data_IF_240316015169
#
_entry.id   IF_240316015169
#
_cell.length_a   1.000
_cell.length_b   1.000
_cell.length_c   1.000
_cell.angle_alpha   90.00
_cell.angle_beta   90.00
_cell.angle_gamma   90.00
#
_symmetry.space_group_name_H-M   'P 1'
#
loop_
_entity.id
_entity.type
_entity.pdbx_description
1 polymer ?
#
# COMPACT_ATOMS: atom_id res chain seq x y z
N UNK A 1 -7.41 18.62 11.17
CA UNK A 1 -6.81 17.87 10.24
C UNK A 1 -7.94 16.97 9.53
N UNK A 2 -7.83 17.00 8.20
CA UNK A 2 -8.68 15.75 7.80
C UNK A 2 -8.12 14.29 7.78
N UNK A 3 -9.17 13.58 8.20
CA UNK A 3 -8.81 12.22 8.65
C UNK A 3 -7.68 11.02 7.63
N UNK A 4 -6.95 11.19 7.22
CA UNK A 4 -6.06 10.67 6.61
C UNK A 4 -6.27 9.39 6.58
N UNK A 5 -6.63 8.34 7.17
CA UNK A 5 -7.35 7.09 7.19
C UNK A 5 -8.39 7.03 6.10
N UNK A 6 -9.69 8.28 5.79
CA UNK A 6 -10.69 8.20 5.59
C UNK A 6 -9.86 8.11 4.03
N UNK A 7 -8.79 8.63 3.34
CA UNK A 7 -8.08 8.64 2.12
C UNK A 7 -7.92 7.60 1.76
N UNK A 8 -7.12 6.47 2.54
CA UNK A 8 -6.26 5.80 2.30
C UNK A 8 -7.75 4.80 2.37
N UNK A 9 -8.83 4.37 2.73
CA UNK A 9 -9.55 3.51 2.86
C UNK A 9 -10.48 3.06 1.67
N UNK A 10 -9.39 1.65 1.19
CA UNK A 10 -10.51 0.55 1.13
C UNK A 10 -10.51 -0.60 2.40
N UNK A 11 -11.91 -1.14 2.42
CA UNK A 11 -11.79 -1.59 3.25
C UNK A 11 -11.84 -3.40 3.53
N UNK A 12 -10.79 -3.64 3.53
CA UNK A 12 -9.82 -4.89 3.45
C UNK A 12 -9.05 -5.36 4.56
N UNK A 13 -8.78 -6.89 4.05
CA UNK A 13 -8.23 -7.39 5.46
C UNK A 13 -6.91 -6.41 5.81
N UNK A 14 -5.80 -6.40 4.54
CA UNK A 14 -4.92 -5.74 4.27
C UNK A 14 -4.99 -4.33 5.01
N UNK A 15 -5.93 -3.90 4.34
CA UNK A 15 -6.05 -1.98 5.04
C UNK A 15 -6.63 -2.03 6.42
N UNK A 16 -6.79 -2.86 6.83
CA UNK A 16 -7.59 -2.43 8.07
C UNK A 16 -6.38 -2.84 8.95
N UNK A 17 -5.43 -3.69 8.90
CA UNK A 17 -4.60 -4.36 9.79
C UNK A 17 -3.52 -2.95 9.68
N UNK A 18 -3.27 -2.67 8.25
CA UNK A 18 -2.48 -1.12 8.02
C UNK A 18 -3.25 -0.15 8.81
N UNK A 19 -4.05 0.63 8.98
CA UNK A 19 -4.41 1.14 9.94
C UNK A 19 -4.92 1.39 11.23
N UNK A 20 -4.38 -0.46 11.53
CA UNK A 20 -4.96 -0.61 13.27
C UNK A 20 -3.36 0.03 13.43
N UNK A 21 -2.40 0.03 13.04
CA UNK A 21 -0.66 0.19 13.21
C UNK A 21 -0.65 1.85 13.01
N UNK A 22 -1.53 2.64 12.66
CA UNK A 22 -1.12 3.95 12.56
C UNK A 22 -1.28 4.79 14.07
N UNK A 23 -0.60 5.89 14.43
CA UNK A 23 0.11 6.47 13.33
C UNK A 23 1.70 6.26 12.99
N UNK A 24 2.63 5.84 11.72
CA UNK A 24 3.09 5.11 11.49
C UNK A 24 4.58 6.63 10.86
N UNK A 25 6.08 6.57 11.21
CA UNK A 25 6.78 6.94 10.41
C UNK A 25 7.82 6.32 9.91
N UNK A 26 8.13 6.20 8.38
CA UNK A 26 8.51 5.46 7.71
C UNK A 26 9.80 6.51 6.74
N UNK A 27 10.56 5.91 6.58
CA UNK A 27 11.72 6.54 5.43
C UNK A 27 11.26 5.78 4.61
N UNK A 28 11.23 6.81 3.59
CA UNK A 28 10.48 5.95 1.88
C UNK A 28 12.35 6.38 1.37
N UNK A 29 12.54 5.43 0.06
CA UNK A 29 13.59 5.47 -1.00
C UNK A 29 12.88 5.65 -2.51
N UNK A 30 13.32 6.45 -3.46
CA UNK A 30 12.88 7.01 -4.55
C UNK A 30 13.10 5.56 -5.70
N UNK A 31 12.50 4.66 -6.47
CA UNK A 31 13.08 3.61 -6.93
C UNK A 31 12.43 3.63 -8.33
N UNK A 32 12.58 5.07 -8.65
CA UNK A 32 11.95 5.32 -10.11
C UNK A 32 10.58 5.48 -10.95
N UNK A 33 9.69 4.38 -10.05
CA UNK A 33 8.12 4.63 -10.35
C UNK A 33 7.39 4.22 -8.88
N UNK A 34 8.16 4.10 -8.11
CA UNK A 34 7.43 4.46 -6.45
C UNK A 34 8.38 4.73 -5.43
N UNK A 35 7.82 5.07 -4.13
CA UNK A 35 8.44 5.57 -3.17
C UNK A 35 7.86 4.19 -2.21
N UNK A 36 9.40 4.00 -1.89
CA UNK A 36 9.22 2.53 -1.23
C UNK A 36 10.22 2.29 -0.21
N UNK A 37 9.72 1.19 1.36
CA UNK A 37 10.08 1.04 2.30
C UNK A 37 10.06 -0.24 2.71
N UNK A 38 11.22 -0.69 3.51
CA UNK A 38 10.91 -2.18 4.06
C UNK A 38 9.94 -2.09 4.85
N UNK A 39 8.65 -2.93 4.85
CA UNK A 39 7.61 -3.28 5.83
C UNK A 39 7.28 -4.44 5.74
N UNK A 40 7.07 -5.26 6.93
CA UNK A 40 6.71 -6.46 6.55
C UNK A 40 5.24 -6.67 6.76
N UNK A 41 4.70 -6.88 5.53
CA UNK A 41 3.27 -7.58 5.23
C UNK A 41 2.28 -7.94 6.72
N UNK A 42 1.50 -7.42 6.91
CA UNK A 42 0.84 -8.25 8.05
C UNK A 42 -0.06 -9.16 7.29
N UNK A 43 -1.81 -9.35 8.03
CA UNK A 43 -2.56 -10.05 7.80
C UNK A 43 -3.63 -9.22 6.39
N UNK A 44 -3.50 -10.22 5.46
CA UNK A 44 -3.80 -9.90 4.12
C UNK A 44 -4.97 -11.29 3.58
N UNK A 45 -5.42 -11.25 2.61
CA UNK A 45 -5.96 -12.40 2.27
C UNK A 45 -5.81 -12.08 -0.04
N UNK A 46 -5.67 -13.53 -0.26
CA UNK A 46 -5.27 -13.35 -1.72
C UNK A 46 -6.58 -12.97 -2.57
N UNK A 47 -7.77 -13.14 -1.69
CA UNK A 47 -9.10 -12.80 -3.22
C UNK A 47 -9.05 -11.40 -2.90
N UNK A 48 -8.17 -10.53 -2.20
CA UNK A 48 -8.69 -8.92 -1.72
C UNK A 48 -7.16 -8.51 -2.66
N UNK A 49 -6.29 -9.10 -3.15
CA UNK A 49 -4.99 -8.62 -3.80
C UNK A 49 -5.89 -7.88 -5.00
N UNK A 50 -4.54 -7.15 -5.74
CA UNK A 50 -5.11 -6.18 -7.12
C UNK A 50 -4.22 -6.31 -8.05
N UNK A 51 -4.12 -6.07 -9.51
CA UNK A 51 -3.18 -5.85 -10.18
C UNK A 51 -3.18 -4.54 -10.94
N UNK A 52 -1.83 -4.35 -11.32
CA UNK A 52 -2.03 -3.38 -12.20
C UNK A 52 -1.89 -1.84 -11.47
N UNK A 53 -1.13 -1.48 -10.41
CA UNK A 53 -1.16 -0.54 -9.76
C UNK A 53 -1.19 1.15 -10.35
N UNK A 54 -1.98 2.00 -9.78
CA UNK A 54 -2.05 3.57 -10.25
C UNK A 54 -1.60 4.63 -9.48
N UNK A 55 -1.23 5.30 -10.16
CA UNK A 55 -0.57 6.36 -9.48
C UNK A 55 -1.64 7.05 -8.25
N UNK A 56 -1.04 7.10 -6.95
CA UNK A 56 -1.86 7.16 -6.35
C UNK A 56 -2.03 6.33 -5.27
N UNK A 57 -2.06 5.00 -5.53
CA UNK A 57 -1.87 3.39 -4.49
C UNK A 57 -1.20 4.14 -3.28
N UNK A 58 -1.23 3.40 -2.43
CA UNK A 58 -0.25 2.96 -0.91
C UNK A 58 -0.36 1.67 -1.39
N UNK A 59 0.25 0.88 -1.86
CA UNK A 59 0.18 -1.06 -1.73
C UNK A 59 1.51 -1.46 -0.35
N UNK A 60 0.60 -2.24 -0.23
CA UNK A 60 1.44 -3.23 0.59
C UNK A 60 1.66 -4.42 0.08
N UNK A 61 3.16 -5.49 -0.23
CA UNK A 61 3.21 -6.34 -0.65
C UNK A 61 4.38 -6.94 0.27
N UNK A 62 4.48 -8.25 0.21
CA UNK A 62 5.50 -9.06 0.73
C UNK A 62 6.54 -7.79 2.09
N UNK A 63 7.61 -7.85 1.49
CA UNK A 63 8.05 -7.32 2.76
C UNK A 63 8.26 -5.71 2.15
N UNK A 64 7.55 -4.93 1.59
CA UNK A 64 7.82 -3.93 1.27
C UNK A 64 6.20 -2.99 1.12
N UNK A 65 6.34 -1.60 1.87
CA UNK A 65 5.29 -0.40 1.74
C UNK A 65 5.47 0.47 0.21
N UNK A 66 4.85 0.93 -0.41
CA UNK A 66 5.19 1.48 -1.48
C UNK A 66 3.99 2.94 -1.78
N UNK A 67 4.55 4.25 -1.88
CA UNK A 67 3.82 5.31 -2.17
C UNK A 67 3.82 5.11 -4.22
N UNK A 68 2.53 4.73 -4.69
CA UNK A 68 3.13 4.79 -6.29
C UNK A 68 2.96 5.77 -6.92
N UNK A 69 3.29 6.44 -8.14
CA UNK A 69 3.50 7.64 -8.61
C UNK A 69 3.65 7.41 -10.34
N UNK A 70 3.67 6.15 -10.83
CA UNK A 70 3.73 6.00 -12.14
C UNK A 70 2.83 4.63 -12.01
N UNK A 71 1.71 4.74 -12.95
CA UNK A 71 0.75 3.25 -13.39
C UNK A 71 1.38 2.40 -14.12
N UNK A 72 1.24 1.17 -13.11
CA UNK A 72 1.22 0.14 -14.20
C UNK A 72 0.56 -0.94 -14.07
N UNK A 73 0.35 -1.42 -15.51
CA UNK A 73 -0.33 -2.14 -15.96
C UNK A 73 -0.50 -3.58 -15.59
N UNK A 74 0.52 -4.06 -15.46
CA UNK A 74 0.51 -5.50 -15.80
C UNK A 74 1.68 -5.99 -13.91
N UNK A 75 1.20 -5.37 -13.32
CA UNK A 75 2.24 -5.62 -11.77
C UNK A 75 1.61 -6.51 -11.40
N UNK A 76 2.12 -7.71 -10.61
CA UNK A 76 1.50 -8.78 -9.66
C UNK A 76 0.80 -8.47 -8.84
N UNK A 77 -0.06 -9.17 -8.59
CA UNK A 77 -0.46 -8.97 -7.25
C UNK A 77 -0.39 -8.32 -6.10
N UNK A 78 -1.05 -7.46 -5.11
CA UNK A 78 -0.81 -6.59 -4.19
C UNK A 78 -2.05 -6.18 -3.52
N UNK A 79 -1.79 -5.50 -2.20
CA UNK A 79 -2.55 -4.95 -1.52
C UNK A 79 -2.96 -3.36 -1.33
N UNK A 80 -3.81 -3.28 -1.85
CA UNK A 80 -4.13 -1.54 -1.75
C UNK A 80 -4.44 -1.03 -0.88
N UNK A 81 -4.31 -0.05 0.29
CA UNK A 81 -4.40 0.52 1.59
C UNK A 81 -5.79 1.67 1.15
#
# INVERSE_FOLDING_TARGET
MKNLIQILSNNTIAANDFYSRLPLSLNFTDSGVDYSTQYQQGKYTIEEMQRGWQNGDIVWNGGFLSIIYFDEKYSSGYNVM
#
